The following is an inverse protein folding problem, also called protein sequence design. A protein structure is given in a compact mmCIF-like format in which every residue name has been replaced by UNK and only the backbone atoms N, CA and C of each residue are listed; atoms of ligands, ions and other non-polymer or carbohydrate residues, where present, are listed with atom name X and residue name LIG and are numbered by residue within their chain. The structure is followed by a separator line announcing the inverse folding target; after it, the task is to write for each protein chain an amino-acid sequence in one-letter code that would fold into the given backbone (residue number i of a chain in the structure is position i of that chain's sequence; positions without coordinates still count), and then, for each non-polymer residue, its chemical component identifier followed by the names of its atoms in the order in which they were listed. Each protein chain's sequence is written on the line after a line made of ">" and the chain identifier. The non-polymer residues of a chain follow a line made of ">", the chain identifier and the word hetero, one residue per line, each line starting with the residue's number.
data_IF_154619803386
#
_entry.id   IF_154619803386
#
_cell.length_a   1.000
_cell.length_b   1.000
_cell.length_c   1.000
_cell.angle_alpha   90.00
_cell.angle_beta   90.00
_cell.angle_gamma   90.00
#
_symmetry.space_group_name_H-M   'P 1'
#
loop_
_entity.id
_entity.type
_entity.pdbx_description
1 polymer ?
#
# COMPACT_ATOMS: atom_id res chain seq x y z
N UNK A 1 8.65 -41.15 -13.99
CA UNK A 1 7.47 -40.06 -13.95
C UNK A 1 8.48 -38.63 -13.40
N UNK A 2 8.21 -37.62 -14.49
CA UNK A 2 8.17 -36.48 -14.02
C UNK A 2 8.64 -35.81 -12.77
N UNK A 3 9.80 -35.37 -11.92
CA UNK A 3 9.49 -34.93 -10.57
C UNK A 3 9.05 -33.81 -10.58
N UNK A 4 8.39 -33.65 -9.88
CA UNK A 4 7.02 -32.31 -9.91
C UNK A 4 8.08 -31.47 -9.25
N UNK A 5 8.04 -29.77 -10.21
CA UNK A 5 9.16 -28.92 -9.74
C UNK A 5 8.89 -28.10 -8.54
N UNK A 6 9.97 -28.09 -7.84
CA UNK A 6 9.63 -27.78 -6.37
C UNK A 6 9.66 -25.97 -6.50
N UNK A 7 8.84 -25.11 -5.86
CA UNK A 7 8.86 -23.75 -6.02
C UNK A 7 9.31 -23.29 -4.66
N UNK A 8 10.30 -22.46 -4.27
CA UNK A 8 10.60 -21.51 -2.93
C UNK A 8 9.48 -20.43 -2.78
N UNK A 9 8.76 -19.58 -2.51
CA UNK A 9 7.99 -18.51 -2.48
C UNK A 9 8.27 -17.71 -1.33
N UNK A 10 9.58 -16.44 -1.42
CA UNK A 10 9.81 -15.84 0.07
C UNK A 10 9.12 -14.80 0.53
N UNK A 11 8.33 -14.50 1.75
CA UNK A 11 7.21 -13.50 2.23
C UNK A 11 5.93 -14.21 1.62
N UNK A 12 4.89 -14.26 2.79
CA UNK A 12 3.07 -14.07 2.84
C UNK A 12 2.47 -13.23 2.43
N UNK A 13 2.75 -11.74 1.89
CA UNK A 13 2.11 -10.99 1.19
C UNK A 13 1.34 -11.19 0.07
N UNK A 14 0.44 -10.40 -0.12
CA UNK A 14 -0.28 -10.57 -1.23
C UNK A 14 0.34 -10.95 -2.61
N UNK A 15 1.57 -10.66 -2.66
CA UNK A 15 2.60 -10.80 -3.67
C UNK A 15 3.05 -12.28 -4.00
N UNK A 16 3.46 -12.86 -2.62
CA UNK A 16 3.72 -14.13 -2.45
C UNK A 16 2.43 -15.14 -2.69
N UNK A 17 1.10 -15.02 -1.82
CA UNK A 17 0.03 -15.58 -1.99
C UNK A 17 -0.55 -15.40 -3.08
N UNK A 18 -0.45 -14.65 -3.92
CA UNK A 18 -1.14 -14.78 -5.51
C UNK A 18 -0.30 -15.48 -6.21
N UNK A 19 0.82 -15.64 -6.05
CA UNK A 19 1.88 -16.40 -6.94
C UNK A 19 1.84 -17.96 -6.33
N UNK A 20 1.41 -17.88 -5.45
CA UNK A 20 1.57 -19.78 -4.72
C UNK A 20 -0.02 -19.90 -5.21
N UNK A 21 -1.03 -18.95 -5.09
CA UNK A 21 -2.48 -19.55 -5.90
C UNK A 21 -2.54 -19.79 -6.89
N UNK A 22 -1.75 -19.13 -7.88
CA UNK A 22 -1.77 -19.38 -8.96
C UNK A 22 -0.79 -20.56 -9.80
N UNK A 23 0.26 -20.85 -8.85
CA UNK A 23 0.88 -22.45 -9.12
C UNK A 23 0.39 -23.40 -8.20
N UNK A 24 -0.89 -23.37 -7.64
CA UNK A 24 -1.12 -24.16 -6.83
C UNK A 24 -1.74 -25.36 -7.95
N UNK A 25 -1.21 -26.61 -7.45
CA UNK A 25 -1.71 -28.04 -8.50
C UNK A 25 -0.70 -28.46 -9.42
N UNK A 26 0.26 -27.00 -9.87
CA UNK A 26 1.32 -27.29 -11.10
C UNK A 26 2.51 -27.42 -10.36
N UNK A 27 2.90 -27.04 -9.09
CA UNK A 27 4.24 -27.26 -8.29
C UNK A 27 3.99 -27.67 -7.09
N UNK A 28 5.06 -28.48 -6.46
CA UNK A 28 4.99 -28.73 -5.02
C UNK A 28 5.71 -27.19 -4.12
N UNK A 29 4.91 -26.63 -3.56
CA UNK A 29 5.24 -25.15 -3.00
C UNK A 29 5.49 -25.32 -1.58
N UNK A 30 6.68 -24.49 -1.20
CA UNK A 30 6.99 -24.21 0.38
C UNK A 30 6.78 -22.86 0.27
N UNK A 31 6.15 -22.36 1.12
CA UNK A 31 5.69 -20.72 1.48
C UNK A 31 6.84 -20.28 3.41
N UNK A 32 7.52 -19.52 2.82
CA UNK A 32 8.27 -18.93 3.55
C UNK A 32 8.00 -17.40 4.29
N UNK A 33 7.58 -17.53 5.55
CA UNK A 33 7.56 -16.40 6.15
C UNK A 33 8.24 -15.89 7.15
N UNK A 34 8.79 -14.82 7.40
CA UNK A 34 9.59 -14.32 8.68
C UNK A 34 9.07 -14.21 9.98
N UNK A 35 7.40 -13.24 10.03
CA UNK A 35 6.92 -13.01 10.94
C UNK A 35 5.60 -14.28 11.56
N UNK A 36 5.39 -13.85 12.02
CA UNK A 36 4.06 -14.77 13.16
C UNK A 36 2.42 -14.91 12.86
N UNK A 37 2.47 -14.30 11.56
CA UNK A 37 1.07 -14.42 10.95
C UNK A 37 1.86 -14.43 9.71
N UNK A 38 0.87 -14.69 8.33
CA UNK A 38 0.31 -15.09 6.84
C UNK A 38 0.13 -13.92 6.64
N UNK A 39 0.43 -13.09 5.39
CA UNK A 39 -0.61 -12.00 4.94
C UNK A 39 -0.07 -10.32 4.70
N UNK A 40 1.36 -10.20 5.55
CA UNK A 40 2.03 -9.14 5.66
C UNK A 40 1.54 -7.61 5.60
N UNK A 41 1.25 -6.53 4.88
CA UNK A 41 0.11 -5.70 4.91
C UNK A 41 -1.25 -6.24 5.63
N UNK A 42 -1.78 -7.26 4.53
CA UNK A 42 -3.00 -8.06 5.27
C UNK A 42 -3.15 -8.34 6.55
N UNK A 43 -2.86 -7.33 7.59
CA UNK A 43 -3.24 -7.80 8.97
C UNK A 43 -4.42 -8.05 9.72
N UNK A 44 -4.98 -8.51 9.98
CA UNK A 44 -6.42 -7.80 10.93
C UNK A 44 -6.16 -8.59 12.13
N UNK A 45 -6.41 -7.76 13.80
CA UNK A 45 -6.42 -7.73 14.44
C UNK A 45 -7.49 -7.68 15.35
N UNK A 46 -7.63 -8.68 16.24
CA UNK A 46 -9.06 -9.16 17.10
C UNK A 46 -8.89 -7.81 18.09
N UNK A 47 -10.04 -7.23 18.45
CA UNK A 47 -9.87 -6.38 19.46
C UNK A 47 -11.15 -7.06 20.25
N UNK A 48 -11.56 -6.54 21.49
CA UNK A 48 -13.00 -6.82 21.72
C UNK A 48 -13.24 -5.11 22.37
N UNK A 49 -14.12 -4.68 22.21
CA UNK A 49 -14.81 -3.66 22.88
C UNK A 49 -16.33 -3.99 23.45
N UNK A 50 -16.56 -3.33 24.51
CA UNK A 50 -18.06 -3.27 24.99
C UNK A 50 -18.93 -2.35 24.12
N UNK A 51 -20.24 -3.19 24.14
CA UNK A 51 -21.65 -2.78 22.97
C UNK A 51 -22.49 -3.03 23.71
N UNK A 52 -23.50 -2.15 23.52
CA UNK A 52 -24.95 -2.43 24.18
C UNK A 52 -25.62 -4.12 24.83
N UNK A 53 -24.69 -5.02 23.67
CA UNK A 53 -25.51 -6.17 23.73
C UNK A 53 -24.27 -7.20 24.71
N UNK A 54 -23.31 -6.52 25.26
CA UNK A 54 -21.83 -7.29 26.25
C UNK A 54 -21.11 -7.15 25.00
N UNK A 55 -19.75 -7.49 25.83
CA UNK A 55 -18.28 -7.39 24.75
C UNK A 55 -18.67 -8.24 23.72
N UNK A 56 -18.08 -7.66 22.38
CA UNK A 56 -17.95 -7.98 21.33
C UNK A 56 -16.76 -8.00 21.10
N UNK A 57 -16.05 -9.26 20.14
CA UNK A 57 -14.98 -9.29 20.04
C UNK A 57 -14.81 -9.26 17.91
N UNK A 58 -14.11 -8.22 17.73
CA UNK A 58 -14.01 -8.14 15.83
C UNK A 58 -13.00 -7.75 15.48
N UNK A 59 -12.45 -8.38 14.09
CA UNK A 59 -11.38 -7.94 13.47
C UNK A 59 -11.11 -6.69 12.85
N UNK A 60 -9.74 -6.02 12.67
CA UNK A 60 -9.96 -4.39 12.18
C UNK A 60 -8.61 -4.62 11.55
N UNK A 61 -8.45 -4.21 10.47
CA UNK A 61 -7.20 -4.46 9.27
C UNK A 61 -6.58 -2.97 10.07
N UNK A 62 -5.06 -3.14 9.77
CA UNK A 62 -4.21 -2.34 10.53
C UNK A 62 -3.47 -1.69 9.07
N UNK A 63 -3.64 -2.88 8.01
CA UNK A 63 -2.81 -2.18 6.96
C UNK A 63 -3.58 -2.18 5.53
N UNK A 64 -3.93 -3.18 5.14
CA UNK A 64 -4.57 -3.04 3.66
C UNK A 64 -6.16 -2.83 3.79
N UNK A 65 -6.61 -2.35 3.86
CA UNK A 65 -8.12 -1.54 4.13
C UNK A 65 -9.45 -1.47 3.23
N UNK A 66 -9.08 -1.26 1.75
CA UNK A 66 -9.97 -0.65 0.93
C UNK A 66 -9.03 -0.81 -0.66
N UNK A 67 -10.28 -1.28 -1.30
CA UNK A 67 -9.94 -1.20 -3.23
C UNK A 67 -10.92 -0.95 -3.68
N UNK A 68 -11.12 -0.62 -4.95
CA UNK A 68 -11.54 -0.36 -5.65
C UNK A 68 -11.95 -0.95 -7.01
N UNK A 69 -13.53 -0.75 -7.44
CA UNK A 69 -14.15 -1.62 -8.87
C UNK A 69 -13.27 -1.42 -10.25
N UNK A 70 -11.97 -0.24 -10.29
CA UNK A 70 -11.51 0.37 -11.66
C UNK A 70 -10.25 0.09 -11.55
N UNK A 71 -9.79 0.19 -10.48
CA UNK A 71 -8.46 -0.18 -10.42
C UNK A 71 -7.87 -1.61 -10.13
N UNK A 72 -8.26 -2.39 -9.73
CA UNK A 72 -8.26 -3.47 -8.99
C UNK A 72 -8.62 -4.90 -9.46
N UNK A 73 -8.32 -5.20 -10.34
CA UNK A 73 -9.02 -6.10 -11.42
C UNK A 73 -8.95 -7.38 -11.12
N UNK A 74 -7.64 -7.83 -10.86
CA UNK A 74 -7.25 -9.08 -10.57
C UNK A 74 -7.34 -9.22 -9.15
N UNK A 75 -7.48 -8.82 -8.38
CA UNK A 75 -7.74 -8.71 -6.89
C UNK A 75 -9.22 -8.81 -6.30
N UNK A 76 -10.51 -8.61 -7.52
CA UNK A 76 -11.87 -9.04 -7.47
C UNK A 76 -11.64 -9.67 -7.79
N UNK A 77 -11.08 -10.69 -9.02
CA UNK A 77 -11.29 -12.03 -9.78
C UNK A 77 -10.98 -13.12 -8.79
N UNK A 78 -9.90 -12.96 -7.88
CA UNK A 78 -9.30 -13.35 -6.58
C UNK A 78 -9.91 -13.65 -5.69
N UNK A 79 -10.62 -12.62 -5.78
CA UNK A 79 -11.95 -12.63 -4.45
C UNK A 79 -13.15 -13.30 -4.91
N UNK A 80 -13.79 -13.03 -5.85
CA UNK A 80 -14.71 -13.77 -6.58
C UNK A 80 -14.36 -15.23 -6.66
N UNK A 81 -13.53 -15.95 -6.74
CA UNK A 81 -12.68 -16.95 -7.33
C UNK A 81 -12.57 -17.83 -5.89
N UNK A 82 -11.97 -16.90 -4.92
CA UNK A 82 -12.18 -17.70 -3.43
C UNK A 82 -13.38 -17.17 -2.50
N UNK A 83 -14.47 -16.23 -3.19
CA UNK A 83 -15.62 -16.32 -2.42
C UNK A 83 -15.28 -15.65 -1.11
N UNK A 84 -14.40 -14.60 -1.20
CA UNK A 84 -14.30 -13.45 0.03
C UNK A 84 -15.49 -12.35 0.12
N UNK A 85 -16.11 -12.41 1.68
CA UNK A 85 -17.10 -11.57 1.35
C UNK A 85 -16.67 -10.48 1.49
N UNK A 86 -17.60 -8.88 0.88
CA UNK A 86 -16.86 -7.83 0.81
C UNK A 86 -18.10 -6.53 1.32
N UNK A 87 -17.74 -5.83 1.54
CA UNK A 87 -18.53 -4.35 2.19
C UNK A 87 -18.20 -3.35 0.70
N UNK A 88 -18.99 -2.27 0.64
CA UNK A 88 -18.76 -0.92 0.15
C UNK A 88 -18.67 -0.12 1.42
N UNK A 89 -17.46 0.70 1.42
CA UNK A 89 -16.88 1.26 2.39
C UNK A 89 -16.86 3.13 1.96
N UNK A 90 -16.56 3.96 3.37
CA UNK A 90 -16.11 5.33 2.58
C UNK A 90 -15.31 5.64 2.43
N UNK A 91 -14.73 6.44 1.01
CA UNK A 91 -13.93 6.91 0.79
C UNK A 91 -13.44 8.20 1.03
N UNK A 92 -13.70 8.93 2.42
CA UNK A 92 -13.98 10.36 2.49
C UNK A 92 -12.90 10.43 2.88
N UNK A 93 -12.02 11.83 3.02
CA UNK A 93 -11.30 12.24 2.88
C UNK A 93 -11.22 14.01 3.91
N UNK A 94 -10.11 14.06 4.87
CA UNK A 94 -10.68 15.27 5.40
C UNK A 94 -8.87 15.84 5.86
N UNK A 95 -8.38 17.49 6.20
CA UNK A 95 -7.30 17.62 6.16
C UNK A 95 -7.22 18.96 7.52
N UNK A 96 -6.36 18.61 8.71
CA UNK A 96 -6.49 19.45 9.72
C UNK A 96 -4.98 19.95 9.56
N UNK A 97 -4.88 21.13 9.29
CA UNK A 97 -3.60 22.01 9.35
C UNK A 97 -3.33 23.11 10.50
N UNK A 98 -2.84 22.37 11.17
CA UNK A 98 -2.47 24.05 12.54
C UNK A 98 -1.22 24.47 12.32
N UNK A 99 -1.47 25.97 12.15
CA UNK A 99 -0.82 27.48 12.08
C UNK A 99 -0.94 28.03 13.08
N UNK A 100 0.35 28.04 14.43
CA UNK A 100 0.16 28.91 15.26
C UNK A 100 -1.08 28.54 15.96
N UNK A 101 -1.61 29.07 16.55
CA UNK A 101 -2.97 29.05 17.94
C UNK A 101 -3.63 28.49 16.96
N UNK A 102 -4.28 28.98 15.47
CA UNK A 102 -5.33 28.90 14.47
C UNK A 102 -4.85 27.33 14.07
N UNK A 103 -6.33 26.52 13.72
CA UNK A 103 -6.34 25.51 12.84
C UNK A 103 -7.48 25.39 11.71
N UNK A 104 -6.89 25.27 10.15
CA UNK A 104 -7.75 25.17 9.78
C UNK A 104 -8.09 23.51 9.14
N UNK A 105 -9.36 23.13 9.53
CA UNK A 105 -10.29 21.67 8.64
C UNK A 105 -11.12 21.93 8.27
N UNK A 106 -11.06 20.76 7.20
CA UNK A 106 -12.16 21.07 6.25
C UNK A 106 -12.00 19.50 5.56
N UNK A 107 -12.83 19.19 5.02
CA UNK A 107 -13.40 17.52 4.72
C UNK A 107 -13.86 17.69 3.43
N UNK A 108 -13.57 17.05 2.48
CA UNK A 108 -13.79 16.70 0.83
C UNK A 108 -15.51 15.91 0.57
N UNK A 109 -16.25 15.28 1.90
CA UNK A 109 -17.30 14.43 1.52
C UNK A 109 -18.82 15.70 0.99
N UNK A 110 -18.90 16.29 1.38
CA UNK A 110 -19.91 17.43 1.23
C UNK A 110 -19.34 18.64 1.19
N UNK A 111 -20.44 20.09 1.09
CA UNK A 111 -20.84 20.74 1.18
C UNK A 111 -20.31 21.53 2.34
N UNK A 112 -20.94 20.66 3.89
CA UNK A 112 -21.17 21.19 4.60
C UNK A 112 -19.64 20.91 5.98
N UNK A 113 -18.93 19.49 4.80
CA UNK A 113 -17.57 19.13 6.18
C UNK A 113 -16.53 19.91 4.94
N UNK A 114 -16.63 20.37 3.96
CA UNK A 114 -16.21 21.03 3.14
C UNK A 114 -15.59 23.07 4.32
N UNK A 115 -17.20 23.34 4.43
CA UNK A 115 -17.10 24.74 5.05
C UNK A 115 -17.70 24.31 6.65
N UNK A 116 -16.91 23.28 7.20
CA UNK A 116 -17.70 22.99 9.00
C UNK A 116 -16.99 24.19 9.52
N UNK A 117 -15.70 24.78 9.00
CA UNK A 117 -14.82 26.49 9.51
C UNK A 117 -16.59 27.23 8.92
N UNK A 118 -17.38 28.14 9.53
CA UNK A 118 -18.11 28.55 8.00
C UNK A 118 -17.32 30.00 7.92
N UNK A 119 -16.18 30.35 8.68
CA UNK A 119 -15.67 31.67 8.60
C UNK A 119 -15.06 31.25 7.19
N UNK A 120 -14.74 30.38 7.03
CA UNK A 120 -14.07 29.71 5.35
C UNK A 120 -14.74 30.08 4.39
N UNK A 121 -15.85 30.44 4.38
CA UNK A 121 -16.87 30.54 3.03
C UNK A 121 -16.38 32.64 2.79
N UNK A 122 -15.65 32.79 3.59
CA UNK A 122 -15.09 34.21 3.50
C UNK A 122 -13.66 34.58 3.69
N UNK A 123 -13.15 33.69 3.63
CA UNK A 123 -11.47 33.28 3.62
C UNK A 123 -11.19 33.07 1.79
N UNK A 124 -10.00 34.38 1.81
CA UNK A 124 -9.75 34.43 0.26
C UNK A 124 -8.93 33.41 0.32
N UNK A 125 -8.10 33.25 0.58
CA UNK A 125 -6.91 32.04 0.72
C UNK A 125 -7.99 31.09 0.82
N UNK A 126 -8.35 30.63 1.40
CA UNK A 126 -9.39 29.10 1.45
C UNK A 126 -9.82 29.43 0.06
N UNK A 127 -10.80 30.45 -0.25
CA UNK A 127 -11.40 29.78 -1.77
C UNK A 127 -10.86 30.49 -3.03
N UNK A 128 -9.40 30.72 -2.48
CA UNK A 128 -8.25 30.69 -3.64
C UNK A 128 -7.78 29.05 -4.29
N UNK A 129 -7.69 28.66 -2.59
CA UNK A 129 -6.86 27.48 -2.55
C UNK A 129 -8.12 26.19 -3.19
N UNK A 130 -8.84 26.40 -2.87
CA UNK A 130 -10.00 25.68 -3.54
C UNK A 130 -10.09 26.25 -5.42
N UNK A 131 -10.26 27.24 -5.89
CA UNK A 131 -9.82 27.40 -6.83
C UNK A 131 -8.60 26.78 -7.94
N UNK A 132 -7.36 27.38 -7.01
CA UNK A 132 -6.63 26.37 -7.51
C UNK A 132 -6.55 24.96 -7.46
N UNK A 133 -7.31 24.05 -6.72
CA UNK A 133 -7.59 22.72 -6.35
C UNK A 133 -8.07 22.37 -7.71
N UNK A 134 -9.30 22.83 -8.31
CA UNK A 134 -9.78 22.71 -9.22
C UNK A 134 -9.33 22.76 -10.79
N UNK A 135 -8.40 23.92 -10.74
CA UNK A 135 -7.72 24.02 -11.57
C UNK A 135 -6.50 22.97 -11.81
N UNK A 136 -5.75 22.58 -11.04
CA UNK A 136 -4.91 21.56 -10.86
C UNK A 136 -5.10 19.91 -11.36
N UNK A 137 -7.20 19.51 -11.07
CA UNK A 137 -7.67 18.46 -11.29
C UNK A 137 -7.64 18.19 -12.63
N UNK A 138 -8.58 19.62 -13.08
CA UNK A 138 -8.41 19.83 -14.77
C UNK A 138 -7.41 20.09 -15.65
N UNK A 139 -6.37 20.45 -15.08
CA UNK A 139 -5.01 20.21 -15.91
C UNK A 139 -4.49 18.57 -15.72
N UNK A 140 -4.43 18.01 -14.79
CA UNK A 140 -3.83 16.57 -14.33
C UNK A 140 -4.94 15.67 -15.78
N UNK A 141 -6.14 16.21 -15.57
CA UNK A 141 -7.00 14.74 -16.03
C UNK A 141 -7.29 15.07 -17.40
N UNK A 142 -7.01 16.30 -17.78
CA UNK A 142 -6.22 16.83 -19.26
C UNK A 142 -5.20 15.83 -20.12
N UNK A 143 -4.00 16.49 -19.32
CA UNK A 143 -2.80 15.62 -19.18
C UNK A 143 -3.23 14.21 -19.34
N UNK A 144 -3.85 13.43 -18.69
CA UNK A 144 -3.92 11.94 -18.50
C UNK A 144 -4.80 11.65 -19.96
N UNK A 145 -5.75 12.36 -20.15
CA UNK A 145 -7.22 12.15 -21.31
C UNK A 145 -6.21 12.28 -22.24
N UNK A 146 -5.32 13.29 -22.53
CA UNK A 146 -4.43 12.50 -23.95
C UNK A 146 -3.30 12.52 -23.45
N UNK A 147 -3.02 11.41 -23.03
CA UNK A 147 -1.75 10.32 -22.13
C UNK A 147 -0.41 11.12 -22.27
N UNK A 148 0.01 12.51 -22.46
CA UNK A 148 0.52 13.45 -22.45
C UNK A 148 1.38 12.78 -21.11
N UNK A 149 1.04 12.45 -20.12
CA UNK A 149 2.09 11.98 -18.56
C UNK A 149 3.11 11.83 -18.85
N UNK A 150 3.63 10.43 -20.03
CA UNK A 150 4.51 9.78 -19.94
C UNK A 150 5.49 10.79 -20.44
N UNK A 151 5.47 12.22 -21.27
CA UNK A 151 6.49 13.21 -21.46
C UNK A 151 6.91 13.90 -20.30
N UNK A 152 6.38 14.15 -19.21
CA UNK A 152 6.41 14.53 -18.09
C UNK A 152 7.58 14.44 -17.03
N UNK A 153 8.34 13.97 -17.69
CA UNK A 153 9.83 13.22 -17.27
C UNK A 153 10.42 14.47 -16.36
N UNK A 154 9.36 14.80 -14.79
CA UNK A 154 10.21 16.11 -13.71
C UNK A 154 9.58 15.35 -12.58
N UNK A 155 9.98 15.90 -11.59
CA UNK A 155 9.56 16.49 -9.99
C UNK A 155 8.02 16.73 -10.50
N UNK A 156 7.28 16.37 -9.51
CA UNK A 156 5.94 17.15 -9.11
C UNK A 156 5.86 18.67 -8.72
N UNK A 157 7.04 18.80 -8.16
CA UNK A 157 7.89 20.38 -7.45
C UNK A 157 8.11 21.56 -8.72
N UNK A 158 8.48 20.95 -9.64
CA UNK A 158 8.66 21.49 -10.80
C UNK A 158 7.87 22.02 -11.52
N UNK A 159 6.67 20.75 -11.60
CA UNK A 159 5.53 20.79 -12.63
C UNK A 159 4.31 21.89 -11.94
N UNK A 160 4.62 22.10 -10.53
CA UNK A 160 3.80 22.61 -9.72
C UNK A 160 3.96 24.07 -9.52
N UNK A 161 5.43 24.53 -9.88
CA UNK A 161 6.11 25.45 -10.01
C UNK A 161 5.62 26.30 -11.75
N UNK A 162 6.02 25.53 -12.04
CA UNK A 162 5.54 26.06 -13.81
C UNK A 162 4.49 26.43 -13.95
N UNK A 163 3.64 25.53 -13.54
CA UNK A 163 1.94 25.77 -13.87
C UNK A 163 1.53 26.78 -12.40
N UNK A 164 2.23 27.58 -11.86
CA UNK A 164 1.80 28.96 -10.67
C UNK A 164 1.19 27.88 -9.76
N UNK A 165 0.96 27.05 -9.26
CA UNK A 165 0.39 26.27 -8.17
C UNK A 165 0.79 26.67 -6.86
N UNK A 166 0.32 27.60 -6.12
CA UNK A 166 0.47 28.41 -4.79
C UNK A 166 1.08 27.18 -3.59
N UNK A 167 1.27 27.79 -2.57
CA UNK A 167 2.01 26.78 -1.54
C UNK A 167 0.40 26.29 -0.79
N UNK A 168 -1.00 27.12 -0.87
CA UNK A 168 -1.80 27.09 -0.17
C UNK A 168 -2.50 25.47 -0.69
N UNK A 169 -2.85 25.16 -1.83
CA UNK A 169 -3.01 24.31 -2.57
C UNK A 169 -2.05 23.01 -2.40
N UNK A 170 -0.86 23.08 -2.07
CA UNK A 170 0.10 22.15 -1.97
C UNK A 170 -0.46 21.84 -0.59
N UNK A 171 -0.09 22.29 0.60
CA UNK A 171 -0.18 22.13 1.59
C UNK A 171 -1.55 21.51 2.47
N UNK A 172 -2.54 22.24 1.79
CA UNK A 172 -3.87 22.13 2.59
C UNK A 172 -4.90 21.08 1.56
N UNK A 173 -4.10 21.04 0.31
CA UNK A 173 -4.71 19.50 -0.63
C UNK A 173 -4.20 18.58 -1.10
N UNK A 174 -2.90 18.95 -1.69
CA UNK A 174 -2.41 17.83 -2.50
C UNK A 174 -1.73 16.83 -1.85
N UNK A 175 -0.41 17.67 -0.81
CA UNK A 175 0.18 17.29 -0.68
C UNK A 175 -0.33 15.94 0.78
N UNK A 176 -1.58 16.69 1.78
CA UNK A 176 -1.60 16.18 2.39
C UNK A 176 -2.13 14.43 1.54
N UNK A 177 -3.18 14.75 0.33
CA UNK A 177 -3.81 13.73 -0.46
C UNK A 177 -3.05 12.44 -0.95
N UNK A 178 -2.00 13.27 -1.15
CA UNK A 178 -0.46 11.89 -1.68
C UNK A 178 -0.39 11.49 -0.27
N UNK A 179 -0.28 12.21 0.65
CA UNK A 179 0.56 11.68 1.87
C UNK A 179 -0.51 10.86 2.44
N UNK A 180 -1.60 10.66 2.42
CA UNK A 180 -2.75 9.99 2.44
C UNK A 180 -2.29 7.91 1.36
N UNK A 181 -2.32 8.64 0.34
CA UNK A 181 -2.33 7.34 -0.47
C UNK A 181 -0.51 6.87 -0.15
N UNK A 182 0.41 7.37 -0.08
CA UNK A 182 2.03 7.00 0.09
C UNK A 182 2.73 7.26 1.20
N UNK A 183 1.97 7.60 2.18
CA UNK A 183 2.30 7.85 3.24
C UNK A 183 4.00 7.69 3.94
N UNK A 184 4.09 8.85 2.50
CA UNK A 184 5.84 9.30 2.57
C UNK A 184 5.80 10.81 3.14
N UNK A 185 6.70 11.68 3.69
CA UNK A 185 6.83 12.52 3.73
C UNK A 185 6.98 13.59 2.62
N UNK A 186 6.07 14.74 3.22
CA UNK A 186 6.47 15.74 1.87
C UNK A 186 7.79 16.29 1.17
N UNK A 187 8.38 16.43 1.85
CA UNK A 187 9.44 16.71 0.98
C UNK A 187 9.89 15.38 0.04
N UNK A 188 9.70 14.05 -0.14
CA UNK A 188 10.29 13.21 -1.03
C UNK A 188 8.70 13.24 -1.85
N UNK A 189 7.54 13.41 -1.55
CA UNK A 189 6.42 13.62 -2.48
C UNK A 189 6.70 14.34 -3.73
N UNK A 190 7.53 15.47 -2.87
CA UNK A 190 7.56 16.64 -4.28
C UNK A 190 8.90 16.50 -5.18
N UNK A 191 9.25 15.09 -4.74
CA UNK A 191 10.47 14.20 -5.81
C UNK A 191 9.82 13.24 -6.89
N UNK A 192 8.58 12.98 -6.45
CA UNK A 192 7.92 12.20 -7.35
C UNK A 192 7.59 12.14 -8.42
N UNK A 193 8.02 11.22 -9.77
CA UNK A 193 7.67 12.08 -11.14
C UNK A 193 6.05 11.92 -11.36
N UNK A 194 5.98 13.40 -11.81
CA UNK A 194 4.61 13.67 -12.18
C UNK A 194 3.79 12.99 -13.13
N UNK A 195 4.14 12.31 -13.73
CA UNK A 195 3.14 11.02 -14.35
C UNK A 195 2.86 10.24 -13.90
N UNK A 196 3.66 9.72 -12.66
CA UNK A 196 3.46 8.80 -11.79
C UNK A 196 2.40 9.21 -10.84
N UNK A 197 2.35 10.77 -10.45
CA UNK A 197 0.72 11.29 -9.62
C UNK A 197 0.07 11.05 -10.37
N UNK A 198 0.05 11.60 -11.74
CA UNK A 198 -1.29 12.21 -12.71
C UNK A 198 -1.36 11.03 -13.08
N UNK A 199 -1.21 9.58 -13.41
CA UNK A 199 -1.70 8.59 -14.10
C UNK A 199 -2.15 8.02 -12.78
N UNK A 200 -1.70 8.01 -11.90
CA UNK A 200 -2.34 7.15 -10.85
C UNK A 200 -3.71 8.14 -9.81
N UNK A 201 -3.39 9.12 -9.86
CA UNK A 201 -4.68 10.58 -9.50
C UNK A 201 -6.12 10.09 -10.25
N UNK A 202 -5.29 9.87 -11.58
CA UNK A 202 -6.66 9.79 -12.89
C UNK A 202 -7.01 8.77 -12.57
N UNK A 203 -6.47 7.48 -12.60
CA UNK A 203 -6.96 5.95 -12.65
C UNK A 203 -8.01 5.42 -11.50
N UNK A 204 -7.84 6.32 -10.60
CA UNK A 204 -8.14 6.02 -9.21
C UNK A 204 -9.39 6.69 -8.62
N UNK A 205 -9.97 7.80 -9.50
CA UNK A 205 -10.70 8.72 -9.84
C UNK A 205 -10.59 9.96 -8.60
N UNK A 206 -9.55 10.35 -7.91
CA UNK A 206 -9.10 10.95 -7.23
C UNK A 206 -9.23 12.34 -7.55
N UNK A 207 -9.20 12.95 -8.87
CA UNK A 207 -9.31 14.03 -9.36
C UNK A 207 -10.31 14.44 -9.60
N UNK A 208 -11.72 13.80 -9.93
CA UNK A 208 -13.24 13.73 -10.44
C UNK A 208 -13.89 13.93 -9.03
N UNK A 209 -14.64 14.96 -8.93
CA UNK A 209 -15.79 15.41 -7.96
C UNK A 209 -17.13 14.36 -8.65
N UNK A 210 -17.14 14.29 -9.38
CA UNK A 210 -18.61 12.76 -9.87
C UNK A 210 -17.79 11.71 -10.51
N UNK A 211 -18.60 10.48 -10.86
CA UNK A 211 -18.52 9.60 -10.94
C UNK A 211 -17.58 8.73 -10.22
N UNK A 212 -16.52 9.15 -9.09
CA UNK A 212 -15.75 8.22 -8.73
C UNK A 212 -16.11 7.09 -8.22
N UNK A 213 -15.09 5.89 -8.23
CA UNK A 213 -14.93 4.75 -8.40
C UNK A 213 -15.67 4.31 -6.94
N UNK A 214 -16.38 2.94 -6.70
CA UNK A 214 -16.75 2.50 -5.49
C UNK A 214 -15.56 2.00 -4.96
N UNK A 215 -15.65 2.03 -3.34
CA UNK A 215 -14.36 1.97 -2.68
C UNK A 215 -15.26 0.62 -1.99
N UNK A 216 -14.76 -0.68 -1.84
CA UNK A 216 -14.88 -1.84 -0.93
C UNK A 216 -13.75 -2.32 0.20
N UNK A 217 -14.05 -2.60 1.00
CA UNK A 217 -13.34 -3.83 2.23
C UNK A 217 -13.83 -5.25 2.47
N UNK A 218 -12.94 -5.90 2.50
CA UNK A 218 -13.12 -7.27 3.01
C UNK A 218 -14.01 -7.17 4.33
N UNK A 219 -14.92 -7.80 4.40
CA UNK A 219 -15.80 -8.14 5.66
C UNK A 219 -15.04 -9.12 6.74
N UNK A 220 -15.03 -8.96 7.98
CA UNK A 220 -14.35 -9.16 8.91
C UNK A 220 -12.34 -9.30 8.48
N UNK A 221 -12.43 -8.68 8.08
CA UNK A 221 -10.79 -8.37 7.83
C UNK A 221 -10.31 -9.20 6.75
N UNK A 222 -9.23 -8.57 6.29
CA UNK A 222 -8.15 -8.83 5.12
C UNK A 222 -7.71 -10.26 5.43
N UNK A 223 -7.91 -10.80 6.52
CA UNK A 223 -7.15 -12.01 6.81
C UNK A 223 -8.40 -13.50 6.50
N UNK A 224 -9.37 -13.21 6.29
CA UNK A 224 -10.28 -13.84 5.34
C UNK A 224 -9.70 -14.37 3.85
N UNK A 225 -9.12 -13.56 2.77
CA UNK A 225 -8.67 -14.11 1.77
C UNK A 225 -7.44 -14.87 2.36
N UNK A 226 -6.45 -14.43 3.41
CA UNK A 226 -5.28 -14.83 3.56
C UNK A 226 -4.92 -16.33 3.56
N UNK A 227 -6.22 -16.60 4.67
CA UNK A 227 -6.95 -17.76 5.05
C UNK A 227 -7.15 -18.90 4.28
N UNK A 228 -7.99 -18.36 3.12
CA UNK A 228 -8.25 -19.21 2.07
C UNK A 228 -7.05 -20.04 1.27
N UNK A 229 -6.32 -18.89 0.83
CA UNK A 229 -5.26 -19.06 0.16
C UNK A 229 -4.54 -20.04 0.50
N UNK A 230 -4.15 -19.81 2.03
CA UNK A 230 -3.18 -20.47 2.74
C UNK A 230 -3.60 -22.01 3.28
N UNK A 231 -5.17 -21.95 3.56
CA UNK A 231 -5.07 -23.42 3.49
C UNK A 231 -5.02 -24.34 2.66
N UNK A 232 -4.99 -24.07 1.72
CA UNK A 232 -4.34 -25.24 0.13
C UNK A 232 -3.21 -25.16 0.26
N UNK A 233 -2.23 -24.14 0.79
CA UNK A 233 -0.79 -24.69 0.83
C UNK A 233 -0.31 -25.51 1.65
N UNK A 234 0.36 -27.15 1.64
CA UNK A 234 0.90 -27.80 2.44
C UNK A 234 1.78 -27.61 3.51
N UNK A 235 3.16 -27.13 2.62
CA UNK A 235 4.06 -26.26 3.19
C UNK A 235 3.98 -24.72 3.18
N UNK A 236 4.38 -24.57 4.57
CA UNK A 236 3.79 -23.01 5.19
C UNK A 236 4.22 -23.20 6.45
N UNK A 237 5.69 -22.20 6.49
CA UNK A 237 6.07 -21.84 7.63
C UNK A 237 6.08 -20.58 7.70
N UNK A 238 5.73 -19.97 9.36
CA UNK A 238 5.80 -19.32 10.24
C UNK A 238 7.09 -18.71 10.97
N UNK A 239 7.23 -18.07 11.13
CA UNK A 239 9.17 -17.37 12.22
C UNK A 239 10.18 -18.21 11.29
N UNK A 240 10.30 -18.39 10.08
CA UNK A 240 11.26 -18.70 9.21
C UNK A 240 12.00 -18.20 8.32
N UNK A 241 12.85 -17.01 9.14
CA UNK A 241 13.36 -15.85 8.62
C UNK A 241 14.10 -16.28 7.13
N UNK A 242 14.42 -16.26 5.84
CA UNK A 242 15.05 -16.71 4.95
C UNK A 242 16.40 -16.21 4.87
N UNK A 243 17.79 -16.86 5.20
CA UNK A 243 19.06 -15.73 5.41
C UNK A 243 20.18 -15.39 4.12
N UNK A 244 19.61 -16.98 3.31
CA UNK A 244 20.26 -16.23 2.36
C UNK A 244 19.80 -17.59 1.35
N UNK A 245 20.02 -17.22 0.32
CA UNK A 245 20.12 -17.52 -1.35
C UNK A 245 20.75 -17.55 -2.01
N UNK A 246 21.42 -19.26 -2.33
CA UNK A 246 22.21 -19.29 -3.25
C UNK A 246 21.79 -20.49 -4.43
N UNK A 247 22.35 -19.82 -5.62
CA UNK A 247 22.30 -20.38 -6.82
C UNK A 247 23.01 -21.15 -7.14
N UNK A 248 22.46 -22.31 -7.86
CA UNK A 248 23.54 -23.65 -8.78
C UNK A 248 24.69 -22.76 -9.54
N UNK A 249 25.71 -23.15 -9.50
CA UNK A 249 26.53 -22.52 -10.39
C UNK A 249 26.21 -23.32 -12.14
N UNK A 250 25.79 -24.54 -12.13
CA UNK A 250 25.44 -25.22 -13.16
C UNK A 250 23.75 -24.77 -13.69
N UNK A 251 23.29 -23.66 -13.08
CA UNK A 251 21.78 -23.26 -13.60
C UNK A 251 21.18 -24.63 -13.18
N UNK A 252 21.01 -25.50 -12.19
CA UNK A 252 19.98 -26.52 -12.07
C UNK A 252 19.34 -26.31 -10.99
N UNK A 253 19.29 -24.97 -10.04
CA UNK A 253 18.65 -25.12 -9.23
C UNK A 253 19.07 -23.67 -7.98
N UNK A 254 18.43 -23.74 -7.27
CA UNK A 254 18.53 -22.62 -5.57
C UNK A 254 18.10 -23.05 -4.70
N UNK A 255 19.17 -23.09 -3.65
CA UNK A 255 19.05 -23.13 -2.52
C UNK A 255 18.49 -21.91 -1.66
N UNK A 256 17.78 -21.90 -0.88
CA UNK A 256 16.99 -21.09 0.36
C UNK A 256 17.76 -21.89 2.12
N UNK A 257 18.37 -20.86 2.52
CA UNK A 257 18.89 -21.36 3.96
C UNK A 257 17.67 -20.87 4.85
N UNK A 258 17.56 -21.21 5.70
CA UNK A 258 17.11 -20.99 6.54
C UNK A 258 17.14 -21.39 8.12
N UNK A 259 17.75 -20.67 9.11
CA UNK A 259 18.12 -21.03 10.16
C UNK A 259 19.36 -22.28 10.47
N UNK A 260 20.74 -22.13 9.57
CA UNK A 260 21.37 -22.62 9.55
C UNK A 260 21.65 -23.67 8.23
N UNK A 261 20.04 -24.74 7.79
CA UNK A 261 19.61 -25.16 7.16
C UNK A 261 19.21 -25.22 5.77
N UNK A 262 19.96 -25.39 4.82
CA UNK A 262 19.65 -24.92 3.44
C UNK A 262 18.88 -26.44 2.52
N UNK A 263 17.76 -25.74 2.04
CA UNK A 263 16.66 -26.30 1.31
C UNK A 263 17.15 -26.16 -0.41
N UNK A 264 17.08 -27.19 -1.08
CA UNK A 264 17.22 -27.32 -2.65
C UNK A 264 15.47 -27.07 -3.15
N UNK A 265 15.68 -26.20 -4.16
CA UNK A 265 14.60 -25.61 -4.79
C UNK A 265 14.59 -25.86 -6.46
N UNK A 266 13.83 -25.49 -7.11
CA UNK A 266 14.58 -25.38 -8.98
C UNK A 266 13.76 -23.94 -9.08
N UNK A 267 13.06 -23.74 -8.64
CA UNK A 267 12.89 -21.95 -8.67
C UNK A 267 12.61 -21.44 -7.65
N UNK A 268 12.80 -20.15 -7.26
CA UNK A 268 12.50 -19.03 -6.09
C UNK A 268 11.59 -17.93 -6.70
N UNK A 269 10.53 -17.70 -5.94
CA UNK A 269 9.85 -16.48 -5.82
C UNK A 269 10.53 -15.60 -4.55
N UNK A 270 10.95 -14.55 -4.38
CA UNK A 270 11.50 -13.37 -3.86
C UNK A 270 10.79 -12.13 -3.41
N UNK A 271 9.26 -12.67 -2.77
CA UNK A 271 7.91 -11.43 -2.58
C UNK A 271 8.19 -10.92 -1.84
N UNK A 272 9.52 -10.37 -1.06
CA UNK A 272 9.79 -9.37 -0.24
C UNK A 272 9.70 -7.71 -1.09
N UNK A 273 10.44 -6.80 0.02
CA UNK A 273 10.54 -5.60 -0.17
C UNK A 273 12.08 -5.81 -0.91
N UNK A 274 12.43 -4.88 -2.17
CA UNK A 274 13.78 -5.00 -2.71
C UNK A 274 15.13 -5.10 -2.18
N UNK A 275 15.22 -4.49 -0.81
CA UNK A 275 16.18 -3.98 -0.69
C UNK A 275 16.80 -5.34 0.47
N UNK A 276 15.45 -5.80 0.96
CA UNK A 276 15.35 -7.44 1.72
C UNK A 276 15.57 -8.47 0.53
N UNK A 277 14.73 -8.41 -0.72
CA UNK A 277 15.79 -9.44 -1.38
C UNK A 277 16.75 -9.15 -1.65
N UNK A 278 17.07 -8.14 -2.03
CA UNK A 278 19.28 -7.78 -2.67
C UNK A 278 19.85 -8.24 -1.17
N UNK A 279 19.47 -8.38 -0.19
CA UNK A 279 20.53 -8.39 0.76
C UNK A 279 20.48 -10.21 0.94
N UNK A 280 19.53 -11.04 0.72
CA UNK A 280 19.25 -12.55 0.98
C UNK A 280 20.09 -12.97 0.06
N UNK A 281 20.50 -12.50 -1.06
CA UNK A 281 20.91 -13.31 -2.12
C UNK A 281 22.76 -12.98 -2.06
N UNK A 282 23.20 -14.20 -2.21
CA UNK A 282 24.43 -14.75 -1.64
C UNK A 282 25.63 -13.99 -2.46
N UNK A 283 25.42 -13.95 -3.95
CA UNK A 283 25.88 -13.16 -5.28
C UNK A 283 25.31 -12.94 -6.08
N UNK A 284 24.84 -11.74 -6.04
CA UNK A 284 23.99 -10.83 -6.77
C UNK A 284 24.86 -10.14 -8.05
N UNK A 285 24.20 -10.27 -9.19
CA UNK A 285 24.92 -9.32 -10.44
C UNK A 285 24.47 -8.75 -10.34
N UNK A 286 25.49 -7.83 -10.94
CA UNK A 286 25.64 -6.50 -11.62
C UNK A 286 24.61 -5.39 -11.87
N UNK A 287 23.51 -6.75 -12.52
CA UNK A 287 22.50 -5.54 -12.75
C UNK A 287 21.27 -6.01 -11.92
N UNK A 288 21.15 -7.23 -11.08
CA UNK A 288 20.39 -7.11 -9.55
C UNK A 288 21.31 -5.69 -8.65
N UNK A 289 22.04 -6.14 -8.11
CA UNK A 289 22.42 -4.91 -7.72
C UNK A 289 22.46 -3.90 -7.93
N UNK A 290 22.01 -3.37 -9.16
CA UNK A 290 22.30 -1.62 -9.78
C UNK A 290 20.42 -1.66 -9.72
N UNK A 291 19.79 -2.69 -9.94
CA UNK A 291 17.92 -2.24 -10.49
C UNK A 291 17.49 -2.47 -8.26
N UNK A 292 17.92 -3.09 -7.98
CA UNK A 292 17.28 -3.49 -6.76
C UNK A 292 17.64 -2.70 -5.73
N UNK A 293 19.03 -1.62 -5.55
CA UNK A 293 19.50 -1.46 -4.59
C UNK A 293 18.64 0.86 -5.38
N UNK A 294 18.06 0.45 -6.41
CA UNK A 294 17.44 1.50 -6.48
C UNK A 294 16.19 2.14 -5.68
N UNK A 295 15.38 0.72 -5.73
CA UNK A 295 14.08 1.15 -4.49
C UNK A 295 14.59 0.92 -3.03
N UNK A 296 13.94 1.81 -2.67
CA UNK A 296 14.46 2.50 -1.16
C UNK A 296 12.34 1.85 -0.26
N UNK A 297 12.70 1.68 1.30
CA UNK A 297 11.55 1.65 2.00
C UNK A 297 10.95 3.01 2.94
N UNK A 298 10.56 3.19 3.72
CA UNK A 298 10.10 3.86 4.67
C UNK A 298 9.30 3.30 5.44
N UNK A 299 9.66 3.50 7.17
CA UNK A 299 9.17 2.07 8.24
C UNK A 299 8.12 3.14 8.59
N UNK A 300 6.84 2.64 8.89
CA UNK A 300 5.90 4.00 9.27
C UNK A 300 5.21 2.95 10.68
N UNK A 301 4.69 3.89 11.27
CA UNK A 301 4.29 3.37 13.03
C UNK A 301 2.56 2.80 12.44
N UNK A 302 2.01 1.69 12.88
CA UNK A 302 0.75 2.31 12.91
C UNK A 302 0.20 1.63 13.91
N UNK A 303 -0.60 2.46 14.78
CA UNK A 303 -1.16 1.99 16.05
C UNK A 303 -2.63 2.54 16.43
N UNK A 304 -3.25 1.39 16.69
CA UNK A 304 -4.48 0.75 16.66
C UNK A 304 -4.87 1.19 18.01
N UNK A 305 -5.99 1.77 18.24
CA UNK A 305 -6.46 2.57 19.38
C UNK A 305 -8.02 3.21 19.11
N UNK A 306 -8.73 3.62 20.18
CA UNK A 306 -9.69 4.00 20.68
C UNK A 306 -9.53 5.82 20.99
N UNK A 307 -8.40 6.40 21.31
CA UNK A 307 -8.49 7.53 21.31
C UNK A 307 -8.78 8.38 20.25
N UNK A 308 -10.23 9.48 20.78
CA UNK A 308 -10.60 10.32 19.71
C UNK A 308 -10.24 11.25 19.49
N UNK A 309 -9.74 11.50 20.28
CA UNK A 309 -8.66 13.18 20.62
C UNK A 309 -8.02 13.69 19.44
N UNK A 310 -7.07 12.60 18.51
CA UNK A 310 -6.68 12.37 17.45
C UNK A 310 -7.44 12.95 16.47
N UNK A 311 -8.45 12.76 16.50
CA UNK A 311 -9.41 13.10 14.91
C UNK A 311 -10.17 14.59 15.33
N UNK A 312 -10.22 15.26 13.85
CA UNK A 312 -10.65 16.58 13.56
C UNK A 312 -11.31 16.91 14.96
N UNK A 313 -11.69 18.35 14.98
CA UNK A 313 -12.33 18.69 16.62
C UNK A 313 -13.76 19.34 15.72
N UNK A 314 -14.10 19.47 14.41
CA UNK A 314 -15.61 19.25 14.39
C UNK A 314 -15.77 18.08 13.61
N UNK A 315 -16.43 16.81 14.31
CA UNK A 315 -17.22 16.32 13.82
C UNK A 315 -17.58 15.82 12.45
N UNK A 316 -18.29 17.05 11.63
CA UNK A 316 -18.42 17.77 10.74
C UNK A 316 -17.66 16.88 9.40
N UNK A 317 -16.23 17.18 9.89
CA UNK A 317 -15.03 16.87 9.11
C UNK A 317 -14.46 15.44 9.34
N UNK A 318 -14.61 14.69 10.10
CA UNK A 318 -14.82 13.00 10.60
C UNK A 318 -14.90 12.41 8.90
N UNK A 319 -13.17 11.94 8.55
CA UNK A 319 -13.67 11.12 7.55
C UNK A 319 -12.95 9.83 7.59
N UNK A 320 -12.84 8.93 6.86
CA UNK A 320 -12.82 8.03 6.67
C UNK A 320 -11.41 7.44 6.97
N UNK A 321 -10.54 8.78 6.39
CA UNK A 321 -8.96 8.86 5.97
C UNK A 321 -9.41 11.14 6.65
N UNK A 322 -8.40 10.77 7.84
CA UNK A 322 -8.05 12.44 8.32
C UNK A 322 -6.36 12.47 8.70
N UNK A 323 -5.83 13.29 7.39
CA UNK A 323 -4.68 13.62 7.83
C UNK A 323 -4.81 15.22 8.27
N UNK A 324 -3.41 14.82 9.45
CA UNK A 324 -3.14 15.97 10.15
C UNK A 324 -1.47 16.40 10.30
N UNK A 325 -1.57 18.07 9.80
CA UNK A 325 0.11 18.73 9.90
C UNK A 325 0.18 19.11 10.98
N UNK A 326 0.79 18.52 11.65
CA UNK A 326 1.70 19.34 12.74
C UNK A 326 2.39 20.69 12.61
N UNK A 327 2.82 21.54 13.60
CA UNK A 327 3.68 22.45 13.88
C UNK A 327 5.08 22.70 13.66
N UNK A 328 5.24 21.41 13.90
CA UNK A 328 7.29 21.36 14.00
C UNK A 328 7.81 20.96 12.98
N UNK A 329 8.76 21.79 12.66
CA UNK A 329 10.05 21.66 11.70
C UNK A 329 10.05 19.79 11.39
N UNK A 330 10.51 19.05 12.55
CA UNK A 330 10.68 17.66 12.46
C UNK A 330 9.52 16.65 12.13
N UNK A 331 8.10 17.84 12.99
CA UNK A 331 6.50 16.66 12.89
C UNK A 331 6.36 16.76 11.39
N UNK A 332 6.44 18.42 10.50
CA UNK A 332 6.29 18.17 9.28
C UNK A 332 7.07 17.14 8.07
N UNK A 333 8.20 16.83 8.58
CA UNK A 333 8.81 16.31 7.51
C UNK A 333 7.95 14.49 7.67
N UNK A 334 7.20 13.90 8.65
CA UNK A 334 5.73 12.50 8.44
C UNK A 334 4.58 12.96 8.21
N UNK A 335 4.22 12.27 7.47
CA UNK A 335 2.85 11.78 6.97
C UNK A 335 2.30 11.31 8.46
N UNK A 336 1.30 12.15 9.16
CA UNK A 336 0.28 11.77 10.18
C UNK A 336 -0.83 11.93 9.48
N UNK A 337 -1.44 10.32 10.33
CA UNK A 337 -2.96 10.07 9.22
C UNK A 337 -3.63 8.82 10.52
N UNK A 338 -5.16 9.40 10.48
CA UNK A 338 -6.08 8.67 11.32
C UNK A 338 -6.44 8.06 10.52
N UNK A 339 -6.87 6.77 10.13
CA UNK A 339 -7.95 6.13 9.57
C UNK A 339 -8.92 5.68 10.88
N UNK A 340 -10.53 6.48 10.31
CA UNK A 340 -11.49 5.96 11.26
C UNK A 340 -12.34 4.97 10.77
N UNK A 341 -11.66 3.30 11.69
CA UNK A 341 -12.20 2.29 10.88
C UNK A 341 -14.14 2.21 10.88
N UNK A 342 -14.74 2.84 11.89
CA UNK A 342 -16.06 2.74 11.71
C UNK A 342 -16.58 2.96 10.35
N UNK A 343 -15.68 3.80 9.61
CA UNK A 343 -16.04 4.26 8.00
C UNK A 343 -15.39 3.34 6.84
N UNK A 344 -14.73 3.07 7.55
CA UNK A 344 -14.04 1.69 6.49
C UNK A 344 -14.19 0.31 6.53
N UNK A 345 -14.73 0.17 7.49
CA UNK A 345 -15.13 -1.32 7.78
C UNK A 345 -16.56 -1.44 8.79
N UNK A 346 -17.16 -2.62 8.52
CA UNK A 346 -18.61 -2.86 9.03
C UNK A 346 -18.48 -3.32 10.08
N UNK A 347 -17.83 -2.19 11.23
CA UNK A 347 -17.37 -2.98 12.29
C UNK A 347 -18.68 -2.79 13.44
N UNK A 348 -18.86 -3.54 14.28
CA UNK A 348 -20.57 -3.94 15.63
C UNK A 348 -20.06 -2.34 16.74
N UNK A 349 -18.88 -1.32 16.72
CA UNK A 349 -18.29 -0.72 17.45
C UNK A 349 -19.25 0.92 17.47
N UNK A 350 -19.94 1.37 18.37
CA UNK A 350 -20.79 2.84 18.54
C UNK A 350 -19.10 3.72 18.52
N UNK A 351 -18.20 3.43 19.27
CA UNK A 351 -17.42 4.04 19.69
C UNK A 351 -15.97 4.09 18.60
N UNK A 352 -15.07 5.31 18.18
CA UNK A 352 -14.45 5.39 17.16
C UNK A 352 -13.49 4.29 17.55
N UNK A 353 -13.01 3.52 16.35
CA UNK A 353 -11.58 2.85 16.80
C UNK A 353 -10.75 3.77 15.06
N UNK A 354 -9.92 3.90 15.37
CA UNK A 354 -8.95 4.46 15.04
C UNK A 354 -7.60 3.50 14.24
N UNK A 355 -6.92 3.61 13.45
CA UNK A 355 -5.75 3.25 13.04
C UNK A 355 -4.84 4.39 13.01
N UNK A 356 -4.04 5.04 13.76
CA UNK A 356 -2.82 5.83 13.59
C UNK A 356 -1.46 5.48 12.93
N UNK A 357 -1.23 6.37 11.69
CA UNK A 357 -0.16 6.32 11.00
C UNK A 357 0.91 7.43 11.53
N UNK A 358 1.81 6.46 11.98
CA UNK A 358 2.54 8.11 12.73
C UNK A 358 2.44 9.37 13.75
N UNK A 359 1.48 8.53 14.44
CA UNK A 359 1.33 9.46 15.37
C UNK A 359 2.24 10.93 16.04
N UNK A 360 1.77 12.17 15.51
CA UNK A 360 2.89 12.96 15.76
C UNK A 360 1.78 13.88 17.64
N UNK A 361 1.13 13.05 17.68
CA UNK A 361 0.56 13.61 19.15
C UNK A 361 0.13 12.52 20.38
N UNK A 362 0.67 12.39 21.42
CA UNK A 362 0.13 11.25 22.29
C UNK A 362 -0.92 10.74 22.39
N UNK A 363 -1.17 9.39 22.59
CA UNK A 363 -2.26 8.62 22.05
C UNK A 363 -2.40 7.92 23.26
N UNK A 364 -3.37 8.09 24.24
CA UNK A 364 -3.52 7.39 25.50
C UNK A 364 -3.50 6.25 25.95
N UNK A 365 -2.21 5.44 26.51
CA UNK A 365 -1.78 4.37 26.37
C UNK A 365 -2.88 3.29 27.12
N UNK A 366 -3.75 3.59 27.71
CA UNK A 366 -4.95 2.85 28.29
C UNK A 366 -6.10 2.55 27.54
N UNK A 367 -6.05 3.46 26.05
CA UNK A 367 -6.41 3.17 24.72
C UNK A 367 -5.81 2.53 23.36
N UNK A 368 -4.53 2.08 23.61
CA UNK A 368 -3.55 1.60 22.25
C UNK A 368 -3.93 -0.03 22.72
N UNK A 369 -4.43 -0.16 21.62
CA UNK A 369 -4.75 -1.94 21.61
C UNK A 369 -3.47 -2.77 21.12
N UNK A 370 -2.71 -2.04 20.12
CA UNK A 370 -1.84 -2.63 19.45
C UNK A 370 -1.32 -1.68 18.50
N UNK A 371 0.43 -2.07 18.33
CA UNK A 371 1.79 -0.97 17.41
C UNK A 371 1.93 -2.22 16.64
N UNK A 372 2.31 -1.59 15.22
CA UNK A 372 2.42 -2.26 14.18
C UNK A 372 3.59 -1.23 13.32
N UNK A 373 4.94 -2.40 12.83
CA UNK A 373 5.71 -1.63 11.72
C UNK A 373 5.60 -1.91 10.60
N UNK A 374 5.11 -1.11 9.47
CA UNK A 374 4.84 -1.06 8.24
C UNK A 374 6.22 -0.73 7.44
N UNK A 375 6.41 -1.13 6.39
CA UNK A 375 7.67 -0.69 5.36
C UNK A 375 6.75 -0.35 4.00
N UNK A 376 6.72 0.70 3.61
CA UNK A 376 6.09 1.43 2.56
C UNK A 376 7.71 1.57 1.28
N UNK A 377 7.24 1.64 -0.18
CA UNK A 377 8.33 1.81 -0.77
C UNK A 377 7.82 3.25 -0.98
N UNK A 378 9.24 3.72 -1.25
CA UNK A 378 8.97 5.27 -1.74
C UNK A 378 9.93 5.53 -3.37
N UNK A 379 8.87 6.21 -4.18
CA UNK A 379 8.32 6.47 -5.15
C UNK A 379 9.25 7.92 -5.62
N UNK A 380 10.61 7.42 -6.41
CA UNK A 380 11.13 8.15 -7.30
C UNK A 380 11.62 7.94 -8.31
N UNK A 381 12.40 9.27 -8.65
CA UNK A 381 12.84 8.77 -10.12
C UNK A 381 13.29 7.64 -10.66
N UNK A 382 14.55 7.47 -9.15
CA UNK A 382 15.26 6.16 -9.69
C UNK A 382 14.71 5.17 -9.63
N UNK A 383 13.85 4.97 -8.83
CA UNK A 383 12.34 3.67 -8.64
C UNK A 383 11.78 3.35 -10.03
N UNK A 384 11.38 4.49 -10.55
CA UNK A 384 10.63 4.65 -11.69
C UNK A 384 11.88 4.13 -12.61
N UNK A 385 12.65 4.79 -12.69
CA UNK A 385 13.29 4.04 -13.65
C UNK A 385 13.89 2.77 -13.89
N UNK A 386 13.90 1.64 -12.82
CA UNK A 386 14.35 0.93 -12.28
C UNK A 386 13.13 -0.16 -12.55
N UNK A 387 12.27 0.56 -12.12
CA UNK A 387 10.78 -0.73 -12.40
C UNK A 387 10.64 -0.98 -13.85
N UNK A 388 10.96 -0.48 -15.00
CA UNK A 388 10.89 -0.54 -16.45
C UNK A 388 11.95 -1.23 -17.23
N UNK A 389 13.26 -1.89 -16.54
CA UNK A 389 14.06 -2.41 -16.38
C UNK A 389 13.82 -4.14 -15.12
N UNK A 390 12.92 -4.27 -14.50
CA UNK A 390 13.07 -5.77 -13.74
C UNK A 390 12.63 -6.58 -14.48
N UNK A 391 12.69 -6.74 -15.94
CA UNK A 391 12.44 -7.69 -16.74
C UNK A 391 13.91 -7.99 -17.44
N UNK A 392 15.07 -7.39 -16.65
CA UNK A 392 16.41 -7.78 -17.11
C UNK A 392 17.13 -8.59 -16.18
N UNK A 393 16.39 -8.75 -14.91
CA UNK A 393 16.80 -9.91 -13.78
C UNK A 393 15.61 -10.65 -13.66
N UNK A 394 14.34 -10.78 -13.70
CA UNK A 394 13.37 -11.77 -13.57
C UNK A 394 13.61 -12.46 -14.44
N UNK A 395 13.37 -13.98 -13.55
CA UNK A 395 14.10 -15.38 -14.51
C UNK A 395 15.20 -16.20 -14.83
N UNK A 396 16.29 -14.95 -14.24
CA UNK A 396 17.45 -15.03 -14.45
C UNK A 396 17.96 -15.91 -12.99
N UNK A 397 18.68 -16.64 -13.20
CA UNK A 397 19.36 -17.96 -12.66
C UNK A 397 18.08 -18.71 -11.51
N UNK A 398 16.72 -18.97 -12.45
CA UNK A 398 15.22 -19.32 -11.47
C UNK A 398 15.09 -18.76 -10.16
N UNK A 399 15.29 -17.26 -10.66
CA UNK A 399 15.33 -16.32 -9.44
C UNK A 399 14.13 -15.53 -10.32
N UNK A 400 12.68 -14.98 -9.39
CA UNK A 400 12.16 -13.60 -9.64
C UNK A 400 11.50 -12.91 -8.21
N UNK A 401 11.96 -11.88 -8.72
CA UNK A 401 11.55 -10.52 -7.75
C UNK A 401 10.27 -10.10 -8.02
N UNK A 402 9.32 -9.67 -6.70
CA UNK A 402 7.63 -9.71 -7.28
C UNK A 402 7.48 -8.40 -5.58
N UNK A 403 6.74 -7.65 -6.07
CA UNK A 403 6.36 -7.31 -5.06
C UNK A 403 5.68 -5.69 -5.26
N UNK A 404 4.49 -5.37 -4.64
CA UNK A 404 3.53 -4.56 -5.11
C UNK A 404 5.13 -2.80 -5.05
N UNK A 405 6.34 -2.18 -4.83
CA UNK A 405 7.31 -1.78 -5.61
C UNK A 405 7.50 -2.12 -6.88
N UNK A 406 6.96 -2.87 -7.68
CA UNK A 406 7.10 -2.56 -9.09
C UNK A 406 6.19 -2.33 -9.96
N UNK A 407 5.94 -1.32 -9.02
CA UNK A 407 5.03 -0.38 -9.59
C UNK A 407 4.63 0.72 -8.64
N UNK A 408 3.43 0.95 -8.55
CA UNK A 408 2.45 1.75 -7.39
C UNK A 408 2.64 1.63 -6.21
N UNK A 409 2.67 0.51 -5.62
CA UNK A 409 2.67 -0.14 -4.44
C UNK A 409 1.58 -0.67 -3.43
N UNK A 410 0.86 -0.49 -4.00
CA UNK A 410 -0.78 -1.20 -3.88
C UNK A 410 -0.71 -2.52 -3.76
N UNK A 411 -2.14 -2.83 -3.36
CA UNK A 411 -2.38 -4.50 -3.18
C UNK A 411 -2.04 -5.42 -4.51
N UNK A 412 -2.95 -4.47 -6.05
CA UNK A 412 -3.21 -5.34 -6.93
C UNK A 412 -1.77 -5.09 -7.54
N UNK A 413 -0.86 -3.83 -7.57
CA UNK A 413 0.51 -4.09 -7.83
C UNK A 413 1.47 -4.94 -7.33
N UNK A 414 1.26 -5.82 -6.18
CA UNK A 414 1.65 -6.97 -5.50
C UNK A 414 1.40 -8.16 -6.10
N UNK A 415 -0.56 -8.40 -5.95
CA UNK A 415 -0.67 -9.59 -6.84
C UNK A 415 -0.45 -9.51 -7.83
N UNK A 416 -0.15 -8.43 -8.90
CA UNK A 416 -0.18 -8.66 -10.50
C UNK A 416 1.34 -9.20 -10.56
N UNK A 417 2.48 -8.69 -10.16
CA UNK A 417 3.74 -9.15 -9.57
C UNK A 417 3.84 -10.31 -9.66
N UNK A 418 3.21 -10.85 -8.13
CA UNK A 418 3.22 -12.07 -8.19
C UNK A 418 2.45 -13.27 -9.21
N UNK A 419 1.45 -12.74 -9.78
CA UNK A 419 0.66 -13.27 -10.88
C UNK A 419 1.40 -13.76 -12.11
N UNK A 420 2.13 -12.74 -12.73
CA UNK A 420 3.38 -12.74 -13.68
C UNK A 420 4.81 -13.47 -13.52
N UNK A 421 5.13 -13.58 -12.48
CA UNK A 421 6.08 -14.42 -11.95
C UNK A 421 5.86 -15.71 -11.81
N UNK A 422 4.63 -16.30 -11.74
CA UNK A 422 4.06 -17.67 -11.84
C UNK A 422 3.96 -18.12 -12.88
N UNK A 423 3.00 -16.96 -13.60
CA UNK A 423 2.59 -16.96 -15.38
C UNK A 423 3.91 -17.52 -16.06
N UNK A 424 5.16 -16.51 -15.61
CA UNK A 424 6.56 -16.93 -16.38
C UNK A 424 7.18 -18.13 -16.11
N UNK A 425 6.83 -18.88 -14.98
CA UNK A 425 7.15 -20.25 -14.53
C UNK A 425 6.36 -21.66 -15.50
N UNK A 426 5.49 -21.13 -15.02
CA UNK A 426 4.12 -21.72 -15.62
C UNK A 426 4.49 -22.19 -17.73
N UNK A 427 4.81 -21.24 -17.72
CA UNK A 427 5.15 -20.88 -19.29
C UNK A 427 6.68 -21.34 -20.00
N UNK A 428 7.54 -21.69 -18.66
CA UNK A 428 8.61 -22.23 -18.99
C UNK A 428 8.44 -23.81 -18.64
N UNK A 429 7.49 -24.45 -18.08
CA UNK A 429 7.35 -25.87 -17.65
C UNK A 429 6.76 -26.08 -18.65
N UNK A 430 6.01 -25.55 -19.57
CA UNK A 430 5.10 -25.97 -20.66
C UNK A 430 6.21 -25.87 -22.02
N UNK A 431 6.71 -24.74 -22.12
CA UNK A 431 7.87 -24.72 -23.10
C UNK A 431 9.08 -25.75 -23.24
N UNK A 432 9.54 -25.98 -21.89
CA UNK A 432 10.15 -27.31 -22.33
C UNK A 432 10.10 -29.14 -21.98
N UNK A 433 8.41 -28.85 -22.32
CA UNK A 433 7.92 -30.00 -22.85
C UNK A 433 7.98 -30.36 -24.34
N UNK A 434 8.28 -29.24 -24.97
CA UNK A 434 7.81 -29.35 -26.46
C UNK A 434 9.36 -29.46 -27.31
#
# INVERSE_FOLDING_TARGET
>A
MATELKVAIIGSGITGLGAAHALQGHAQLSLFEAGNYFGGHANTVDITLPTPRGNVTHGIDTGFLVYNERTYPNLIALFEQLQVPTAVTDMSFSVQAVQGSASLEWGGANLNSLFAQRKNLLNPRFLKMLWQLLRLNKLCTQIATEQREEQLNQPLADFLKQNGFGQDVQDWYLLPMLGCIWSCPTEQMLQFPVSTMIRFCHNHGLMQVNNRPKWWTVKNGSREYVRRITESIVDKRLNTPVQLIERDTDGSGVRVVTQGQAERFDRVIIATHAPQALKMLRDPSAREQEILSAFRTQDNLAVLHTDASVLPNSKLTWSAWNYVRGNGTQESSRVCLHYLINKLQPIPFDQPVVVSLNPTQPIARSQIMGEYSYAHPLMDMASSAAQKRLHEINGANNTWFCGAWSRYGFHEDGLMSGLAAARAILKQMHGAAT
#
